data_IF_314171060074
#
_entry.id   IF_314171060074
#
_cell.length_a   1.000
_cell.length_b   1.000
_cell.length_c   1.000
_cell.angle_alpha   90.00
_cell.angle_beta   90.00
_cell.angle_gamma   90.00
#
_symmetry.space_group_name_H-M   'P 1'
#
loop_
_entity.id
_entity.type
_entity.pdbx_description
1 polymer ?
#
# COMPACT_ATOMS: atom_id res chain seq x y z
N UNK A 1 28.52 -2.11 -3.27
CA UNK A 1 27.18 -2.71 -2.73
C UNK A 1 26.24 -2.24 -2.24
N UNK A 2 25.02 -2.44 -2.59
CA UNK A 2 24.18 -2.41 -2.03
C UNK A 2 23.23 -2.70 -0.85
N UNK A 3 23.50 -2.67 0.42
CA UNK A 3 23.10 -3.46 1.35
C UNK A 3 21.32 -3.96 1.05
N UNK A 4 20.94 -5.00 1.78
CA UNK A 4 19.50 -5.57 1.20
C UNK A 4 18.61 -4.04 2.30
N UNK A 5 18.12 -3.14 1.32
CA UNK A 5 17.27 -2.37 1.80
C UNK A 5 15.62 -2.62 1.38
N UNK A 6 14.97 -2.52 2.39
CA UNK A 6 14.09 -2.40 2.78
C UNK A 6 13.26 -1.69 2.20
N UNK A 7 12.29 -1.91 1.11
CA UNK A 7 10.77 -0.87 1.16
C UNK A 7 9.60 -1.23 1.20
N UNK A 8 8.82 -0.31 2.03
CA UNK A 8 7.67 -0.80 2.54
C UNK A 8 6.62 0.01 1.93
N UNK A 9 5.47 -0.24 1.39
CA UNK A 9 3.96 0.68 1.01
C UNK A 9 3.14 -0.24 1.43
N UNK A 10 2.33 0.08 2.03
CA UNK A 10 0.80 -0.32 2.84
C UNK A 10 0.08 0.96 1.96
N UNK A 11 -1.81 0.34 1.82
CA UNK A 11 -2.93 0.75 1.23
C UNK A 11 -4.02 -0.45 1.25
N UNK A 12 -4.93 -0.06 1.10
CA UNK A 12 -5.87 -0.95 0.18
C UNK A 12 -5.84 -1.53 -0.44
N UNK A 13 -5.48 -0.92 -1.80
CA UNK A 13 -5.50 -1.39 -3.23
C UNK A 13 -6.29 -2.28 -3.43
N UNK A 14 -7.09 -1.22 -3.88
CA UNK A 14 -8.57 -2.29 -4.22
C UNK A 14 -8.61 -2.75 -5.33
N UNK A 15 -8.91 -1.15 -6.26
CA UNK A 15 -9.04 -1.15 -7.57
C UNK A 15 -7.40 -0.78 -8.09
N UNK A 16 -6.92 -1.45 -8.71
CA UNK A 16 -5.75 -1.30 -8.70
C UNK A 16 -5.58 -0.41 -10.26
N UNK A 17 -5.02 0.49 -10.30
CA UNK A 17 -4.53 1.61 -11.55
C UNK A 17 -2.88 1.94 -11.70
N UNK A 18 -2.44 2.88 -12.69
CA UNK A 18 -1.30 3.18 -12.53
C UNK A 18 -0.50 3.63 -11.87
N UNK A 19 -1.49 4.22 -11.22
CA UNK A 19 -0.39 5.01 -9.83
C UNK A 19 -0.05 4.12 -8.97
N UNK A 20 -0.93 3.37 -8.66
CA UNK A 20 -0.06 1.86 -7.91
C UNK A 20 0.74 1.28 -8.42
N UNK A 21 1.10 0.93 -9.50
CA UNK A 21 2.12 0.65 -10.41
C UNK A 21 3.41 1.20 -10.67
N UNK A 22 2.92 2.64 -10.25
CA UNK A 22 3.87 3.70 -10.37
C UNK A 22 4.57 3.66 -8.79
N UNK A 23 3.87 3.20 -7.38
CA UNK A 23 4.26 3.31 -6.95
C UNK A 23 5.18 2.09 -6.23
N UNK A 24 4.63 1.00 -6.88
CA UNK A 24 5.76 -0.52 -6.66
C UNK A 24 6.82 -0.43 -7.41
N UNK A 25 6.97 0.25 -8.59
CA UNK A 25 8.24 0.46 -9.74
C UNK A 25 9.24 1.49 -8.78
N UNK A 26 8.40 2.74 -8.53
CA UNK A 26 9.49 4.10 -7.17
C UNK A 26 10.10 2.62 -6.14
N UNK A 27 9.21 1.97 -5.30
CA UNK A 27 9.57 1.14 -4.68
C UNK A 27 10.86 -0.20 -4.99
N UNK A 28 10.73 -0.36 -6.26
CA UNK A 28 11.59 -1.56 -6.58
C UNK A 28 12.94 -0.25 -6.67
N UNK A 29 13.22 0.86 -7.44
CA UNK A 29 14.09 1.64 -7.67
C UNK A 29 14.87 1.52 -6.26
N UNK A 30 14.12 2.07 -5.23
CA UNK A 30 14.55 2.30 -4.43
C UNK A 30 15.19 1.36 -3.12
N UNK A 31 14.74 -0.17 -3.69
CA UNK A 31 15.74 -1.43 -2.37
C UNK A 31 15.62 -2.89 -2.97
N UNK A 32 16.33 -3.50 -2.83
CA UNK A 32 16.21 -5.23 -3.06
C UNK A 32 14.85 -5.56 -2.70
N UNK A 33 14.25 -5.12 -1.65
CA UNK A 33 13.21 -6.04 -1.16
C UNK A 33 12.33 -4.98 -1.00
N UNK A 34 10.99 -5.60 -1.33
CA UNK A 34 9.60 -4.76 -1.77
C UNK A 34 8.60 -5.60 -1.49
N UNK A 35 8.25 -4.48 0.16
CA UNK A 35 6.99 -5.71 0.89
C UNK A 35 5.76 -4.39 0.94
N UNK A 36 4.72 -4.82 0.64
CA UNK A 36 3.24 -4.46 0.40
C UNK A 36 2.65 -4.62 1.48
N UNK A 37 1.40 -4.44 2.23
CA UNK A 37 0.70 -4.95 3.32
C UNK A 37 -0.82 -3.86 2.94
N UNK A 38 -1.82 -4.71 2.42
CA UNK A 38 -3.09 -4.18 2.64
C UNK A 38 -3.78 -5.35 3.97
N UNK A 39 -4.47 -4.43 3.97
CA UNK A 39 -6.07 -4.31 4.77
C UNK A 39 -7.08 -5.24 4.68
N UNK A 40 -7.35 -6.09 6.10
CA UNK A 40 -8.45 -6.60 5.98
C UNK A 40 -9.49 -6.31 5.55
N UNK A 41 -10.69 -7.28 4.93
CA UNK A 41 -12.30 -6.58 4.53
C UNK A 41 -12.74 -5.83 5.70
N UNK A 42 -12.75 -6.46 6.63
CA UNK A 42 -13.42 -5.99 8.14
C UNK A 42 -13.03 -4.45 7.82
N UNK A 43 -11.35 -4.09 8.35
CA UNK A 43 -11.02 -2.93 8.76
C UNK A 43 -11.18 -2.09 7.33
N UNK A 44 -11.19 -2.31 6.28
CA UNK A 44 -11.78 -1.40 5.02
C UNK A 44 -13.49 -1.13 5.71
N UNK A 45 -13.59 -2.16 5.93
CA UNK A 45 -15.30 -1.52 6.48
C UNK A 45 -15.57 -0.36 6.98
N UNK A 46 -15.06 -0.95 8.44
CA UNK A 46 -14.58 0.11 9.26
C UNK A 46 -14.18 1.73 9.13
N UNK A 47 -13.52 1.43 8.45
CA UNK A 47 -13.07 3.10 8.06
C UNK A 47 -13.40 3.94 6.75
N UNK A 48 -14.03 3.08 5.95
CA UNK A 48 -14.88 3.27 4.47
C UNK A 48 -16.41 3.01 4.16
N UNK A 49 -16.99 2.27 5.12
CA UNK A 49 -18.10 2.09 4.86
C UNK A 49 -18.33 0.54 4.21
N UNK A 50 -20.06 0.44 4.39
CA UNK A 50 -19.83 -1.50 4.18
C UNK A 50 -19.74 -1.53 2.65
N UNK A 51 -19.82 -0.93 1.75
CA UNK A 51 -19.82 -0.59 -0.08
C UNK A 51 -17.95 -0.88 -0.39
N UNK A 52 -17.17 -0.98 0.58
CA UNK A 52 -15.95 -1.08 0.32
C UNK A 52 -15.13 -2.04 1.17
N UNK A 53 -14.35 -3.06 0.56
CA UNK A 53 -13.85 -3.04 -0.92
C UNK A 53 -14.79 -3.64 -1.62
N UNK A 54 -14.56 -2.95 -3.01
CA UNK A 54 -15.05 -3.92 -4.24
C UNK A 54 -14.52 -5.44 -4.27
N UNK A 55 -13.28 -5.68 -4.47
CA UNK A 55 -12.32 -7.02 -4.37
C UNK A 55 -11.90 -7.32 -2.96
N UNK A 56 -12.16 -8.77 -2.29
CA UNK A 56 -11.86 -8.92 -1.01
C UNK A 56 -11.14 -9.67 -1.23
N UNK A 57 -9.79 -9.55 -0.14
CA UNK A 57 -9.07 -9.77 0.61
C UNK A 57 -8.05 -10.81 -0.31
N UNK A 58 -8.78 -11.79 -0.43
CA UNK A 58 -8.17 -13.05 -1.33
C UNK A 58 -7.70 -12.24 -3.19
N UNK A 59 -8.74 -11.70 -3.37
CA UNK A 59 -8.35 -11.39 -4.66
C UNK A 59 -7.22 -10.12 -5.01
N UNK A 60 -7.08 -9.23 -4.04
CA UNK A 60 -6.48 -7.96 -3.40
C UNK A 60 -4.95 -8.84 -3.54
N UNK A 61 -5.16 -9.53 -2.70
CA UNK A 61 -3.48 -10.08 -2.45
C UNK A 61 -2.98 -11.03 -3.27
N UNK A 62 -4.23 -11.97 -4.22
CA UNK A 62 -3.56 -12.54 -5.83
C UNK A 62 -3.29 -11.17 -6.69
N UNK A 63 -3.50 -10.45 -6.76
CA UNK A 63 -2.90 -9.26 -7.59
C UNK A 63 -2.13 -8.67 -7.22
N UNK A 64 -1.82 -8.55 -6.31
CA UNK A 64 -0.86 -7.67 -5.55
C UNK A 64 0.60 -8.73 -5.45
N UNK A 65 0.45 -10.26 -5.21
CA UNK A 65 1.21 -11.19 -5.70
C UNK A 65 1.91 -11.57 -7.11
N UNK A 66 1.25 -10.62 -8.26
CA UNK A 66 1.00 -11.19 -9.48
C UNK A 66 2.16 -9.90 -9.88
N UNK A 67 2.32 -8.96 -9.53
CA UNK A 67 2.63 -7.93 -9.71
C UNK A 67 4.34 -8.22 -9.42
N UNK A 68 5.16 -7.79 -10.66
CA UNK A 68 6.66 -8.28 -10.70
C UNK A 68 7.24 -7.21 -9.43
N UNK A 69 7.14 -6.11 -9.33
CA UNK A 69 7.86 -5.28 -8.40
C UNK A 69 7.79 -5.23 -6.89
N UNK A 70 7.23 -6.58 -6.40
CA UNK A 70 6.49 -6.68 -5.11
C UNK A 70 7.35 -7.97 -4.48
N UNK A 71 8.07 -8.22 -3.90
CA UNK A 71 8.29 -9.43 -2.88
C UNK A 71 7.45 -10.21 -2.14
N UNK A 72 7.29 -9.31 -1.25
CA UNK A 72 6.41 -9.67 0.03
C UNK A 72 4.76 -8.86 -0.25
N UNK A 73 3.86 -9.71 0.27
CA UNK A 73 2.54 -9.12 0.68
C UNK A 73 1.89 -9.58 2.06
N UNK A 74 1.99 -9.03 2.73
CA UNK A 74 1.35 -8.50 4.31
C UNK A 74 -0.04 -8.66 4.08
N UNK A 75 -1.01 -9.12 5.25
CA UNK A 75 -1.90 -8.54 5.74
C UNK A 75 -2.41 -7.63 6.98
N UNK A 76 -3.15 -6.90 7.44
CA UNK A 76 -3.22 -6.47 8.40
C UNK A 76 -4.97 -6.39 9.00
N UNK A 77 -4.93 -6.62 10.30
CA UNK A 77 -6.91 -6.34 10.41
C UNK A 77 -6.76 -5.04 11.46
N UNK A 78 -5.90 -3.77 11.69
CA UNK A 78 -5.54 -3.22 12.67
C UNK A 78 -4.53 -2.20 12.61
N UNK A 79 -4.93 -1.23 13.04
CA UNK A 79 -3.75 -0.07 13.11
C UNK A 79 -2.57 -0.78 13.43
N UNK A 80 -2.67 -1.31 15.10
CA UNK A 80 -2.16 -1.64 16.13
C UNK A 80 -0.95 -2.91 15.06
N UNK A 81 -1.69 -3.78 14.54
CA UNK A 81 -1.31 -5.11 13.77
C UNK A 81 -0.41 -4.66 12.17
N UNK A 82 -0.63 -3.49 11.75
CA UNK A 82 0.23 -2.71 10.71
C UNK A 82 1.66 -2.69 11.38
N UNK A 83 1.13 -1.60 12.81
CA UNK A 83 2.69 -1.13 13.26
C UNK A 83 3.58 -2.08 13.81
N UNK A 84 3.31 -3.42 14.25
CA UNK A 84 3.57 -4.66 14.59
C UNK A 84 4.26 -5.24 13.69
N UNK A 85 3.60 -5.31 12.24
CA UNK A 85 4.37 -5.55 11.23
C UNK A 85 5.70 -4.69 10.50
N UNK A 86 5.69 -3.54 10.58
CA UNK A 86 6.64 -2.40 10.46
C UNK A 86 7.82 -2.59 11.39
N UNK A 87 7.60 -2.67 12.57
CA UNK A 87 8.22 -2.68 13.68
C UNK A 87 9.18 -4.05 13.37
N UNK A 88 8.87 -5.48 13.33
CA UNK A 88 9.24 -6.48 13.37
C UNK A 88 10.37 -6.12 11.76
N UNK A 89 9.83 -6.06 10.47
CA UNK A 89 10.30 -5.86 9.43
C UNK A 89 11.39 -4.47 9.46
N UNK A 90 11.55 -3.52 10.63
CA UNK A 90 12.14 -2.86 10.08
C UNK A 90 12.86 -2.01 8.90
N UNK A 91 12.00 -1.43 7.94
CA UNK A 91 12.13 -0.77 6.51
C UNK A 91 12.89 -0.04 7.19
N UNK A 92 13.73 0.29 5.96
CA UNK A 92 14.85 1.32 5.22
C UNK A 92 13.87 2.28 5.27
N UNK A 93 12.65 2.18 4.14
CA UNK A 93 12.08 3.20 3.96
C UNK A 93 10.22 3.05 3.92
N UNK A 94 9.90 3.84 4.23
CA UNK A 94 7.89 3.74 3.97
C UNK A 94 7.60 4.51 2.98
N UNK A 95 7.50 4.06 1.59
CA UNK A 95 7.33 5.05 0.46
C UNK A 95 5.59 4.70 0.47
N UNK A 96 5.08 6.03 0.75
CA UNK A 96 3.58 6.21 0.91
C UNK A 96 3.13 6.86 -0.20
N UNK A 97 1.93 7.04 -1.11
CA UNK A 97 1.11 7.99 -1.61
C UNK A 97 1.42 9.43 -1.27
N UNK A 98 0.77 10.32 -1.57
CA UNK A 98 0.84 11.60 -1.81
C UNK A 98 -0.52 11.84 -0.49
N UNK A 99 -1.09 11.41 -0.59
CA UNK A 99 -2.46 11.58 -0.02
C UNK A 99 -2.25 11.28 1.71
N UNK A 100 -1.18 10.88 2.49
CA UNK A 100 -0.36 10.85 3.25
C UNK A 100 0.37 11.50 4.17
N UNK A 101 0.45 12.76 3.47
CA UNK A 101 1.22 14.04 3.40
C UNK A 101 1.22 14.53 4.80
N UNK A 102 0.16 15.09 5.56
CA UNK A 102 0.07 15.55 6.51
C UNK A 102 -0.66 14.62 7.35
N UNK A 103 -0.92 13.23 7.24
CA UNK A 103 -1.88 12.15 8.04
C UNK A 103 -0.88 11.71 9.16
N UNK A 104 -1.17 10.98 10.03
CA UNK A 104 -0.48 10.09 10.67
C UNK A 104 0.21 8.81 10.33
N UNK A 105 1.01 8.78 10.27
CA UNK A 105 1.60 7.96 9.25
C UNK A 105 2.37 6.37 10.37
N UNK A 106 1.37 5.57 10.04
CA UNK A 106 1.42 4.63 11.46
C UNK A 106 3.11 3.77 10.87
N UNK A 107 3.77 3.36 12.33
CA UNK A 107 5.38 2.99 12.09
C UNK A 107 6.37 3.51 11.69
N UNK A 108 5.99 4.94 11.42
CA UNK A 108 7.25 6.15 11.04
C UNK A 108 8.62 6.00 11.68
N UNK A 109 8.41 5.54 12.95
CA UNK A 109 9.58 5.60 14.22
C UNK A 109 10.13 4.03 14.01
N UNK A 110 9.83 3.39 13.43
CA UNK A 110 10.57 2.10 13.10
C UNK A 110 11.04 2.26 11.63
N UNK A 111 11.08 2.97 10.91
CA UNK A 111 11.98 3.22 9.62
C UNK A 111 12.88 4.24 9.79
N UNK A 112 13.38 3.55 8.63
CA UNK A 112 14.69 4.47 8.34
C UNK A 112 14.45 5.99 8.07
N UNK A 113 13.64 5.75 7.01
CA UNK A 113 12.64 7.45 6.34
C UNK A 113 11.57 6.79 6.15
N UNK A 114 10.84 8.09 5.72
CA UNK A 114 9.45 8.37 5.02
C UNK A 114 9.77 8.85 3.82
N UNK A 115 9.19 8.58 2.96
CA UNK A 115 9.03 9.18 1.58
C UNK A 115 7.76 9.37 0.84
N UNK A 116 7.40 10.95 0.36
CA UNK A 116 6.06 10.59 -0.19
C UNK A 116 6.23 10.22 -2.00
N UNK A 117 5.29 9.66 -2.45
CA UNK A 117 5.21 9.90 -3.78
C UNK A 117 4.39 11.20 -3.99
N UNK A 118 4.95 11.61 -5.09
CA UNK A 118 3.41 13.08 -5.94
C UNK A 118 2.63 11.94 -6.71
N UNK A 119 1.00 12.03 -6.44
CA UNK A 119 0.05 11.60 -7.23
C UNK A 119 0.25 11.68 -9.14
N UNK A 120 0.15 10.78 -9.53
CA UNK A 120 0.73 10.68 -10.90
C UNK A 120 -0.57 10.12 -11.69
N UNK A 121 -1.39 11.32 -12.55
CA UNK A 121 -1.83 11.44 -13.35
C UNK A 121 -3.41 11.51 -12.90
N UNK A 122 -3.62 12.02 -11.45
CA UNK A 122 -4.77 12.10 -11.43
C UNK A 122 -5.87 10.29 -11.15
N UNK A 123 -5.45 9.33 -10.63
CA UNK A 123 -5.62 8.20 -11.11
C UNK A 123 -6.26 7.57 -9.49
N UNK A 124 -7.05 7.29 -9.57
CA UNK A 124 -7.91 6.79 -8.16
C UNK A 124 -8.63 6.08 -7.93
N UNK A 125 -9.17 4.97 -7.29
CA UNK A 125 -10.38 3.59 -6.98
C UNK A 125 -11.40 4.51 -7.17
N UNK A 126 -11.84 5.12 -6.47
CA UNK A 126 -12.98 5.95 -6.52
C UNK A 126 -13.46 6.78 -7.46
N UNK A 127 -12.41 7.38 -8.18
CA UNK A 127 -12.95 7.61 -9.65
C UNK A 127 -12.97 6.71 -10.72
N UNK A 128 -12.91 5.56 -10.67
CA UNK A 128 -12.87 4.39 -11.62
C UNK A 128 -14.37 3.60 -11.05
N UNK A 129 -14.97 3.34 -10.20
CA UNK A 129 -16.10 2.62 -9.06
C UNK A 129 -17.25 4.35 -9.86
N UNK A 130 -16.42 5.58 -9.91
CA UNK A 130 -17.79 7.02 -10.23
C UNK A 130 -18.02 6.43 -11.85
N UNK A 131 -16.82 6.38 -12.75
CA UNK A 131 -16.95 6.11 -13.92
C UNK A 131 -17.92 4.45 -14.09
N UNK A 132 -17.75 3.70 -13.36
CA UNK A 132 -18.07 2.57 -13.53
C UNK A 132 -20.03 2.77 -13.40
N UNK A 133 -20.04 3.34 -11.91
CA UNK A 133 -21.29 3.51 -12.02
C UNK A 133 -22.41 4.85 -12.83
N UNK A 134 -21.58 5.09 -13.82
CA UNK A 134 -21.85 6.41 -14.78
C UNK A 134 -21.74 5.52 -16.03
N UNK A 135 -22.00 4.26 -16.49
CA UNK A 135 -21.79 3.80 -17.58
C UNK A 135 -23.22 3.57 -18.15
#
# INVERSE_FOLDING_TARGET
MIETDIVWCNGTFDILHPGHIELFKVARSLGNKVIVATDTDEKIKADKGDHRPVNNLCHRVAMLEAIKYIDVVHTFGSRQELEDLIELDAPDILLLGDDWRDGDVVGWEHAGEVRHLPRVGGYASSKTIERIKNL
#
